data_IF_752838341085
#
_entry.id   IF_752838341085
#
_cell.length_a   1.000
_cell.length_b   1.000
_cell.length_c   1.000
_cell.angle_alpha   90.00
_cell.angle_beta   90.00
_cell.angle_gamma   90.00
#
_symmetry.space_group_name_H-M   'P 1'
#
loop_
_entity.id
_entity.type
_entity.pdbx_description
1 polymer ?
#
# COMPACT_ATOMS: atom_id res chain seq x y z
N UNK A 1 -0.92 -8.10 -22.40
CA UNK A 1 -1.20 -7.24 -21.32
C UNK A 1 -0.60 -6.78 -20.10
N UNK A 2 -0.55 -5.58 -19.31
CA UNK A 2 0.33 -5.46 -18.56
C UNK A 2 -0.39 -5.61 -16.95
N UNK A 3 0.15 -6.59 -16.26
CA UNK A 3 -0.49 -7.04 -14.82
C UNK A 3 -0.23 -5.52 -14.13
N UNK A 4 -1.92 -5.26 -13.63
CA UNK A 4 -1.69 -3.61 -13.16
C UNK A 4 -2.15 -4.39 -11.34
N UNK A 5 -1.37 -3.65 -10.04
CA UNK A 5 -1.79 -4.32 -8.76
C UNK A 5 -2.47 -3.10 -8.30
N UNK A 6 -3.63 -2.76 -7.72
CA UNK A 6 -4.41 -1.37 -7.83
C UNK A 6 -4.66 -1.50 -6.12
N UNK A 7 -4.28 -0.82 -5.48
CA UNK A 7 -4.76 -0.50 -3.79
C UNK A 7 -5.28 0.62 -3.76
N UNK A 8 -6.81 0.40 -3.08
CA UNK A 8 -7.58 1.31 -3.09
C UNK A 8 -8.11 1.34 -1.08
N UNK A 9 -7.87 2.95 -0.61
CA UNK A 9 -8.74 3.22 0.75
C UNK A 9 -8.04 1.86 1.70
N UNK A 10 -6.50 1.54 1.38
CA UNK A 10 -6.56 0.42 2.12
C UNK A 10 -5.88 0.86 3.94
N UNK A 11 -6.90 0.54 4.94
CA UNK A 11 -6.40 1.21 6.52
C UNK A 11 -6.15 0.22 7.30
N UNK A 12 -5.75 -0.09 7.98
CA UNK A 12 -5.60 -1.35 8.99
C UNK A 12 -5.34 -1.09 9.87
N UNK A 13 -6.06 -1.07 11.40
CA UNK A 13 -6.25 -0.63 12.72
C UNK A 13 -6.02 -2.31 13.65
N UNK A 14 -5.00 -2.31 14.76
CA UNK A 14 -5.08 -3.04 15.78
C UNK A 14 -5.56 -2.15 17.52
N UNK A 15 -6.61 -2.99 17.82
CA UNK A 15 -6.48 -2.06 18.83
C UNK A 15 -6.99 -0.30 18.91
N UNK A 16 -6.85 -0.02 19.80
CA UNK A 16 -6.56 1.89 19.21
C UNK A 16 -5.69 2.13 18.34
N UNK A 17 -4.84 1.45 17.88
CA UNK A 17 -3.41 2.23 17.04
C UNK A 17 -4.28 1.95 15.23
N UNK A 18 -4.07 2.93 14.67
CA UNK A 18 -4.32 2.88 13.05
C UNK A 18 -2.34 2.81 12.77
N UNK A 19 -2.20 1.50 12.13
CA UNK A 19 -0.88 1.30 11.60
C UNK A 19 -0.69 1.07 9.98
N UNK A 20 -2.14 1.13 9.56
CA UNK A 20 -1.86 1.98 8.00
C UNK A 20 -3.45 2.50 7.67
N UNK A 21 -2.65 4.03 7.22
CA UNK A 21 -3.73 5.03 7.48
C UNK A 21 -4.51 5.38 5.80
N UNK A 22 -5.17 4.95 5.31
CA UNK A 22 -5.87 5.10 4.10
C UNK A 22 -5.28 5.28 3.12
N UNK A 23 -4.28 4.73 2.78
CA UNK A 23 -3.50 4.25 1.57
C UNK A 23 -4.19 4.06 -0.03
N UNK A 24 -4.24 4.74 -1.26
CA UNK A 24 -4.46 4.33 -2.51
C UNK A 24 -3.13 4.41 -3.31
N UNK A 25 -3.06 3.69 -3.92
CA UNK A 25 -2.21 3.63 -5.22
C UNK A 25 -2.15 2.23 -5.98
N UNK A 26 -1.39 2.19 -7.25
CA UNK A 26 -1.21 1.31 -7.96
C UNK A 26 0.06 1.10 -8.78
N UNK A 27 0.40 -0.16 -9.55
CA UNK A 27 1.82 -0.64 -9.97
C UNK A 27 1.63 -1.30 -10.88
N UNK A 28 2.58 -0.94 -11.72
CA UNK A 28 2.59 -2.28 -13.07
C UNK A 28 3.74 -3.13 -13.08
N UNK A 29 3.17 -4.70 -13.41
CA UNK A 29 4.10 -5.69 -13.72
C UNK A 29 5.45 -4.87 -14.16
N UNK A 30 6.34 -5.59 -13.54
CA UNK A 30 8.11 -4.78 -13.82
C UNK A 30 8.59 -3.50 -13.16
N UNK A 31 7.56 -3.32 -12.51
CA UNK A 31 7.90 -2.04 -11.56
C UNK A 31 7.98 -2.76 -9.68
N UNK A 32 9.64 -1.68 -9.37
CA UNK A 32 9.97 -2.23 -7.98
C UNK A 32 9.83 -1.04 -6.87
N UNK A 33 9.23 -0.98 -5.92
CA UNK A 33 8.51 -0.03 -4.91
C UNK A 33 9.63 -0.87 -3.58
N UNK A 34 9.68 0.35 -3.04
CA UNK A 34 10.65 0.46 -1.69
C UNK A 34 9.22 1.12 -0.90
N UNK A 35 8.90 0.54 -0.25
CA UNK A 35 8.22 0.77 1.43
C UNK A 35 9.27 1.47 2.53
N UNK A 36 8.97 2.64 2.86
CA UNK A 36 10.21 3.37 3.31
C UNK A 36 9.27 3.86 4.74
N UNK A 37 10.10 3.66 5.87
CA UNK A 37 9.16 4.03 7.28
C UNK A 37 10.47 4.56 8.19
N UNK A 38 10.21 4.72 9.32
CA UNK A 38 11.08 5.32 10.06
C UNK A 38 11.23 3.96 10.97
N UNK A 39 12.29 3.75 11.63
CA UNK A 39 12.75 2.33 12.17
C UNK A 39 11.76 2.28 12.96
#
# INVERSE_FOLDING_TARGET
>A
MANTLTIEHLRKVYGKREVVKDISFSMQGGQIIGLLGPN
#
